data_IF_135498644066
#
_entry.id   IF_135498644066
#
_cell.length_a   1.000
_cell.length_b   1.000
_cell.length_c   1.000
_cell.angle_alpha   90.00
_cell.angle_beta   90.00
_cell.angle_gamma   90.00
#
_symmetry.space_group_name_H-M   'P 1'
#
loop_
_entity.id
_entity.type
_entity.pdbx_description
1 polymer ?
#
# COMPACT_ATOMS: atom_id res chain seq x y z
N UNK A 1 23.31 -53.88 -12.25
CA UNK A 1 21.58 -54.03 -10.96
C UNK A 1 21.57 -52.53 -10.56
N UNK A 2 21.07 -51.39 -11.56
CA UNK A 2 20.92 -50.07 -11.28
C UNK A 2 20.57 -49.47 -10.16
N UNK A 3 21.34 -48.64 -9.50
CA UNK A 3 20.87 -47.67 -8.66
C UNK A 3 19.52 -47.21 -8.31
N UNK A 4 18.64 -47.23 -7.55
CA UNK A 4 17.71 -45.91 -7.12
C UNK A 4 18.17 -45.72 -5.87
N UNK A 5 19.11 -44.52 -5.85
CA UNK A 5 18.72 -43.13 -4.92
C UNK A 5 18.68 -41.81 -4.92
N UNK A 6 17.99 -41.17 -4.00
CA UNK A 6 17.77 -40.05 -4.44
C UNK A 6 16.51 -39.51 -5.59
N UNK A 7 15.57 -39.04 -4.84
CA UNK A 7 14.00 -38.64 -5.24
C UNK A 7 13.35 -37.88 -4.11
N UNK A 8 13.91 -38.07 -2.99
CA UNK A 8 12.86 -37.47 -1.77
C UNK A 8 13.73 -36.30 -0.75
N UNK A 9 14.85 -35.75 -0.97
CA UNK A 9 15.59 -34.78 -0.60
C UNK A 9 15.21 -33.56 -0.75
N UNK A 10 15.34 -33.17 -1.68
CA UNK A 10 15.18 -31.63 -2.12
C UNK A 10 14.04 -30.85 -1.85
N UNK A 11 12.36 -31.48 -1.36
CA UNK A 11 11.59 -30.96 -0.57
C UNK A 11 11.53 -30.38 0.48
N UNK A 12 12.33 -31.56 1.18
CA UNK A 12 12.61 -31.44 2.83
C UNK A 12 13.54 -30.32 3.11
N UNK A 13 14.76 -29.78 2.42
CA UNK A 13 15.66 -29.08 2.82
C UNK A 13 14.41 -27.53 2.12
N UNK A 14 14.37 -27.54 0.77
CA UNK A 14 13.21 -26.67 0.48
C UNK A 14 12.41 -25.68 1.46
N UNK A 15 11.49 -27.22 2.32
CA UNK A 15 10.47 -26.64 3.50
C UNK A 15 11.12 -26.07 4.56
N UNK A 16 12.55 -26.44 4.94
CA UNK A 16 13.79 -25.77 5.82
C UNK A 16 14.24 -24.66 5.66
N UNK A 17 14.29 -24.15 4.41
CA UNK A 17 15.18 -23.14 3.92
C UNK A 17 13.98 -22.01 4.27
N UNK A 18 12.99 -22.16 3.72
CA UNK A 18 11.48 -21.56 3.72
C UNK A 18 10.99 -21.39 5.03
N UNK A 19 11.22 -21.49 5.66
CA UNK A 19 10.92 -22.11 7.28
C UNK A 19 11.88 -21.11 7.76
N UNK A 20 12.77 -21.12 7.89
CA UNK A 20 14.23 -20.74 8.31
C UNK A 20 13.87 -18.91 7.57
N UNK A 21 13.76 -18.80 6.57
CA UNK A 21 13.68 -16.92 6.13
C UNK A 21 12.22 -16.58 6.63
N UNK A 22 11.37 -16.95 6.54
CA UNK A 22 10.30 -16.86 7.36
C UNK A 22 10.03 -16.48 8.80
N UNK A 23 10.63 -17.24 9.31
CA UNK A 23 10.79 -17.45 10.80
C UNK A 23 11.74 -16.19 11.23
N UNK A 24 12.72 -15.78 10.41
CA UNK A 24 13.49 -14.39 10.68
C UNK A 24 12.95 -13.30 10.09
N UNK A 25 11.81 -13.17 9.53
CA UNK A 25 11.25 -12.21 8.84
C UNK A 25 10.17 -11.75 9.98
N UNK A 26 9.55 -12.92 10.71
CA UNK A 26 8.34 -13.06 12.04
C UNK A 26 9.17 -12.44 12.72
N UNK A 27 9.90 -13.13 13.09
CA UNK A 27 10.78 -12.97 14.43
C UNK A 27 10.08 -13.93 15.54
N UNK A 28 9.11 -15.05 15.20
CA UNK A 28 8.77 -15.96 16.14
C UNK A 28 9.08 -17.02 14.80
N UNK A 29 8.10 -18.32 15.61
CA UNK A 29 8.29 -19.26 14.41
C UNK A 29 6.86 -20.18 13.96
N UNK A 30 6.46 -19.82 12.45
CA UNK A 30 5.22 -20.33 12.26
C UNK A 30 4.70 -21.46 12.77
N UNK A 31 3.31 -21.57 12.83
CA UNK A 31 2.74 -22.57 12.95
C UNK A 31 2.09 -23.51 12.07
N UNK A 32 1.74 -23.63 11.10
CA UNK A 32 1.05 -23.76 10.10
C UNK A 32 2.50 -22.80 8.80
N UNK A 33 3.44 -23.87 7.99
CA UNK A 33 4.15 -23.28 6.76
C UNK A 33 3.42 -22.86 5.62
N UNK A 34 2.05 -23.58 5.33
CA UNK A 34 1.32 -23.39 4.25
C UNK A 34 0.64 -22.10 4.30
N UNK A 35 0.01 -21.51 4.86
CA UNK A 35 -0.39 -19.75 4.92
C UNK A 35 0.38 -19.14 4.57
N UNK A 36 1.92 -19.00 4.62
CA UNK A 36 3.38 -18.26 4.26
C UNK A 36 3.33 -18.74 3.17
N UNK A 37 3.54 -19.87 2.68
CA UNK A 37 3.64 -20.63 1.39
C UNK A 37 2.51 -19.82 0.50
N UNK A 38 1.11 -19.76 0.61
CA UNK A 38 0.17 -19.46 -0.21
C UNK A 38 0.38 -17.97 -0.69
N UNK A 39 0.87 -16.84 0.90
CA UNK A 39 1.49 -15.67 0.87
C UNK A 39 2.44 -15.11 0.06
N UNK A 40 2.99 -16.14 -0.37
CA UNK A 40 4.24 -16.03 -1.44
C UNK A 40 4.11 -16.78 -2.67
N UNK A 41 2.89 -16.97 -3.26
CA UNK A 41 2.79 -17.79 -4.56
C UNK A 41 1.81 -16.73 -5.10
N UNK A 42 2.86 -16.27 -6.38
CA UNK A 42 1.98 -15.51 -7.11
C UNK A 42 0.91 -15.65 -7.91
N UNK A 43 -0.04 -15.20 -8.33
CA UNK A 43 -0.98 -15.58 -9.28
C UNK A 43 -0.55 -16.23 -10.80
N UNK A 44 0.16 -16.03 -10.88
CA UNK A 44 1.09 -16.83 -11.99
C UNK A 44 1.13 -18.70 -12.22
N UNK A 45 1.48 -18.83 -11.07
CA UNK A 45 1.25 -20.23 -10.32
C UNK A 45 -0.01 -21.07 -10.69
N UNK A 46 -0.89 -20.37 -10.83
CA UNK A 46 -2.59 -20.84 -11.42
C UNK A 46 -2.90 -22.34 -10.73
N UNK A 47 -1.86 -22.21 -9.14
CA UNK A 47 -2.52 -23.27 -8.26
C UNK A 47 -3.85 -23.38 -7.93
N UNK A 48 -4.26 -24.48 -7.49
CA UNK A 48 -5.71 -24.69 -6.90
C UNK A 48 -5.62 -25.81 -5.65
N UNK A 49 -6.69 -25.38 -4.64
CA UNK A 49 -6.79 -26.46 -3.89
C UNK A 49 -8.01 -27.58 -4.52
N UNK A 50 -8.32 -28.22 -3.52
CA UNK A 50 -9.49 -29.75 -4.53
C UNK A 50 -10.15 -29.17 -4.17
N UNK A 51 -10.64 -28.12 -3.90
CA UNK A 51 -12.05 -27.26 -3.89
C UNK A 51 -11.99 -26.33 -5.45
N UNK A 52 -11.10 -26.43 -6.17
CA UNK A 52 -10.70 -25.22 -7.11
C UNK A 52 -10.37 -23.96 -6.63
N UNK A 53 -10.27 -23.40 -5.47
CA UNK A 53 -10.01 -22.51 -5.04
C UNK A 53 -8.35 -21.85 -5.37
N UNK A 54 -8.40 -20.99 -5.89
CA UNK A 54 -6.99 -20.47 -6.31
C UNK A 54 -6.11 -20.48 -5.02
N UNK A 55 -4.96 -20.66 -4.79
CA UNK A 55 -3.55 -20.18 -3.86
C UNK A 55 -3.11 -19.56 -3.94
N UNK A 56 -3.22 -18.38 -4.04
CA UNK A 56 -2.03 -17.32 -4.37
C UNK A 56 -2.27 -16.36 -3.32
N UNK A 57 -1.35 -15.51 -3.17
CA UNK A 57 -1.42 -14.21 -2.30
C UNK A 57 -2.87 -13.37 -2.14
N UNK A 58 -3.44 -13.14 -3.15
CA UNK A 58 -4.60 -12.50 -3.34
C UNK A 58 -5.55 -12.59 -2.06
N UNK A 59 -6.00 -13.50 -1.78
CA UNK A 59 -7.36 -13.50 -0.60
C UNK A 59 -6.22 -13.29 0.73
N UNK A 60 -5.12 -13.44 0.84
CA UNK A 60 -4.58 -13.09 2.17
C UNK A 60 -4.14 -11.75 1.96
N UNK A 61 -3.98 -11.06 1.00
CA UNK A 61 -3.63 -9.53 0.85
C UNK A 61 -5.17 -9.19 1.29
N UNK A 62 -6.21 -9.26 1.01
CA UNK A 62 -7.52 -9.01 1.35
C UNK A 62 -7.86 -9.02 3.04
N UNK A 63 -7.32 -10.26 3.43
CA UNK A 63 -7.20 -10.35 4.82
C UNK A 63 -6.16 -9.72 5.98
N UNK A 64 -5.13 -9.59 5.24
CA UNK A 64 -4.07 -8.98 5.54
C UNK A 64 -4.49 -7.04 5.50
N UNK A 65 -4.64 -7.00 4.71
CA UNK A 65 -5.11 -4.96 4.50
C UNK A 65 -6.05 -4.70 6.08
N UNK A 66 -6.95 -5.29 5.88
CA UNK A 66 -8.28 -4.92 7.25
C UNK A 66 -7.77 -5.30 8.59
N UNK A 67 -6.56 -6.36 8.65
CA UNK A 67 -5.86 -5.95 10.02
C UNK A 67 -4.88 -5.05 10.33
N UNK A 68 -3.92 -5.11 9.23
CA UNK A 68 -3.43 -4.02 8.94
C UNK A 68 -3.53 -2.47 9.26
N UNK A 69 -4.93 -2.09 8.31
CA UNK A 69 -5.91 -1.33 8.84
C UNK A 69 -6.58 -0.85 10.30
N UNK A 70 -6.74 -2.21 11.45
CA UNK A 70 -7.26 -1.81 12.10
C UNK A 70 -6.46 -1.87 13.32
N UNK A 71 -5.09 -2.03 12.88
CA UNK A 71 -4.19 -2.21 14.51
C UNK A 71 -3.42 -0.87 13.96
N UNK A 72 -3.18 -0.25 12.69
CA UNK A 72 -3.22 1.43 12.42
C UNK A 72 -4.16 2.45 13.17
N UNK A 73 -5.33 1.83 13.17
CA UNK A 73 -6.90 2.87 13.11
C UNK A 73 -6.71 3.06 15.01
N UNK A 74 -6.25 1.75 15.18
CA UNK A 74 -6.27 1.33 17.26
C UNK A 74 -5.07 2.42 17.68
N UNK A 75 -3.71 2.21 16.73
CA UNK A 75 -2.34 3.16 17.12
C UNK A 75 -2.96 4.62 17.62
N UNK A 76 -3.63 4.70 15.90
CA UNK A 76 -3.58 6.65 15.88
C UNK A 76 -4.36 6.82 16.82
N UNK A 77 -5.87 6.49 17.03
CA UNK A 77 -6.55 6.81 18.26
C UNK A 77 -5.73 6.92 18.78
N UNK A 78 -5.07 6.06 20.29
CA UNK A 78 -4.58 6.02 21.23
C UNK A 78 -3.61 7.60 21.41
N UNK A 79 -2.86 7.58 20.11
CA UNK A 79 -1.61 8.40 20.04
C UNK A 79 -2.04 9.73 19.41
N UNK A 80 -3.19 10.23 19.08
CA UNK A 80 -3.84 11.81 18.79
C UNK A 80 -5.20 11.94 19.44
N UNK A 81 -5.46 11.94 20.71
CA UNK A 81 -6.64 11.70 21.33
C UNK A 81 -7.07 13.07 21.07
N UNK A 82 -6.65 13.83 20.13
CA UNK A 82 -7.30 15.61 20.09
C UNK A 82 -8.00 15.16 18.26
N UNK A 83 -7.34 13.96 17.59
CA UNK A 83 -7.63 14.16 16.08
C UNK A 83 -8.92 13.62 16.04
N UNK A 84 -9.93 14.55 15.40
CA UNK A 84 -10.99 14.54 14.66
C UNK A 84 -11.11 13.02 13.89
N UNK A 85 -12.37 12.51 13.23
CA UNK A 85 -12.50 11.24 12.39
C UNK A 85 -11.82 11.52 10.86
N UNK A 86 -12.10 12.29 10.32
CA UNK A 86 -11.33 12.98 9.29
C UNK A 86 -9.26 12.93 9.35
N UNK A 87 -9.26 13.83 10.31
CA UNK A 87 -7.70 13.25 10.67
C UNK A 87 -7.31 12.23 10.88
N UNK A 88 -7.66 11.45 11.52
CA UNK A 88 -7.09 10.05 12.20
C UNK A 88 -7.21 9.28 10.82
N UNK A 89 -8.22 9.26 10.13
CA UNK A 89 -8.74 8.58 8.57
C UNK A 89 -7.73 9.10 7.54
N UNK A 90 -6.91 10.26 7.65
CA UNK A 90 -5.61 10.81 6.71
C UNK A 90 -4.79 10.38 6.91
N UNK A 91 -4.07 10.35 8.22
CA UNK A 91 -3.18 9.89 9.19
C UNK A 91 -3.03 8.37 8.80
N UNK A 92 -4.32 7.41 9.30
CA UNK A 92 -4.17 5.89 8.48
C UNK A 92 -3.65 5.85 7.58
N UNK A 93 -4.61 6.55 6.23
CA UNK A 93 -4.25 6.92 4.96
C UNK A 93 -2.88 6.56 4.60
N UNK A 94 -1.77 7.77 5.39
CA UNK A 94 -0.16 8.37 4.79
C UNK A 94 0.39 6.81 5.51
N UNK A 95 0.01 6.14 6.45
CA UNK A 95 0.78 4.79 6.96
C UNK A 95 0.54 3.67 5.70
N UNK A 96 -0.65 3.11 5.38
CA UNK A 96 -1.35 2.10 4.96
C UNK A 96 -1.28 2.52 3.28
N UNK A 97 -0.50 3.59 2.49
CA UNK A 97 -0.17 4.14 2.01
C UNK A 97 0.62 2.74 0.90
N UNK A 98 0.09 2.37 -0.54
CA UNK A 98 1.00 1.70 -1.42
C UNK A 98 2.22 1.95 -1.58
N UNK A 99 2.46 3.33 -1.41
CA UNK A 99 3.76 3.29 -1.96
C UNK A 99 4.91 3.67 -0.34
N UNK A 100 4.30 3.34 1.04
CA UNK A 100 4.87 2.68 1.81
C UNK A 100 4.80 1.26 1.97
N UNK A 101 3.78 0.56 2.14
CA UNK A 101 4.03 -0.56 1.79
C UNK A 101 4.40 -1.56 0.87
N UNK A 102 4.79 -0.79 -0.26
CA UNK A 102 6.13 -1.70 -1.22
C UNK A 102 7.16 -1.13 -0.55
N UNK A 103 7.31 -0.06 -0.31
CA UNK A 103 9.13 0.14 0.58
C UNK A 103 8.97 -1.10 1.57
N UNK A 104 8.02 -1.07 2.78
CA UNK A 104 8.06 -1.61 3.28
C UNK A 104 8.35 -3.17 3.06
N UNK A 105 7.84 -3.65 1.97
CA UNK A 105 8.07 -4.83 1.23
C UNK A 105 9.83 -5.31 0.28
N UNK A 106 10.04 -3.86 0.50
CA UNK A 106 11.27 -3.99 -0.21
C UNK A 106 12.38 -4.22 1.06
N UNK A 107 12.35 -3.44 1.84
CA UNK A 107 13.07 -3.26 2.98
C UNK A 107 13.03 -5.01 4.13
N UNK A 108 11.93 -5.94 3.57
CA UNK A 108 12.17 -6.67 4.10
C UNK A 108 12.29 -7.84 2.66
N UNK A 109 12.77 -7.61 1.89
CA UNK A 109 13.47 -8.32 0.57
C UNK A 109 12.38 -9.73 0.73
N UNK A 110 11.03 -9.31 0.68
CA UNK A 110 9.89 -9.88 0.63
C UNK A 110 9.98 -11.12 -1.11
N UNK A 111 10.28 -10.39 -2.52
CA UNK A 111 10.23 -10.95 -3.85
C UNK A 111 11.14 -11.98 -3.42
N UNK A 112 12.18 -12.07 -2.84
CA UNK A 112 13.39 -13.83 -2.88
C UNK A 112 12.44 -14.76 -2.54
N UNK A 113 11.30 -14.33 -1.86
CA UNK A 113 10.72 -15.60 -1.33
C UNK A 113 9.50 -15.82 -2.52
N UNK A 114 8.97 -15.05 -3.00
CA UNK A 114 8.03 -15.22 -3.94
C UNK A 114 8.35 -16.73 -5.42
N UNK A 115 7.33 -17.52 -5.17
CA UNK A 115 7.22 -18.55 -6.16
C UNK A 115 6.25 -17.94 -7.29
N UNK A 116 6.65 -17.63 -8.44
CA UNK A 116 6.07 -17.35 -9.81
C UNK A 116 6.69 -17.98 -10.86
N UNK A 117 6.11 -17.65 -12.28
CA UNK A 117 6.38 -18.12 -13.56
C UNK A 117 6.66 -17.29 -14.31
N UNK A 118 6.22 -16.42 -13.91
CA UNK A 118 6.54 -15.07 -14.43
C UNK A 118 8.28 -14.38 -14.47
N UNK A 119 9.28 -13.56 -15.28
CA UNK A 119 10.37 -13.15 -14.17
C UNK A 119 10.26 -11.87 -13.65
N UNK A 120 10.89 -11.62 -12.31
CA UNK A 120 10.34 -10.90 -11.31
C UNK A 120 10.25 -9.28 -11.94
N UNK A 121 11.06 -9.11 -12.97
CA UNK A 121 11.27 -7.57 -13.80
C UNK A 121 9.72 -7.24 -14.55
N UNK A 122 8.81 -8.68 -14.59
CA UNK A 122 7.71 -8.32 -15.45
C UNK A 122 6.61 -7.86 -13.99
N UNK A 123 7.13 -8.18 -12.54
CA UNK A 123 5.99 -8.00 -11.69
C UNK A 123 5.29 -6.46 -11.36
N UNK A 124 4.16 -6.30 -11.33
CA UNK A 124 3.79 -5.11 -11.12
C UNK A 124 4.22 -4.29 -10.04
N UNK A 125 4.52 -3.09 -10.08
CA UNK A 125 4.83 -1.97 -8.64
C UNK A 125 4.80 -2.05 -7.67
N UNK A 126 3.67 -2.87 -7.05
CA UNK A 126 2.26 -3.35 -6.06
C UNK A 126 2.85 -4.69 -5.25
N UNK A 127 3.38 -5.26 -6.40
CA UNK A 127 3.82 -7.09 -5.77
C UNK A 127 4.53 -6.54 -4.06
N UNK A 128 5.30 -6.02 -3.60
CA UNK A 128 6.25 -5.97 -2.45
C UNK A 128 5.49 -5.28 -1.22
N UNK A 129 4.05 -4.28 -1.75
CA UNK A 129 2.92 -3.95 -0.63
C UNK A 129 1.90 -5.34 -0.48
N UNK A 130 1.62 -5.91 -1.73
CA UNK A 130 0.81 -7.33 -1.64
C UNK A 130 1.30 -8.32 -0.83
N UNK A 131 2.56 -8.69 -1.11
CA UNK A 131 2.62 -10.05 -0.58
C UNK A 131 2.81 -9.15 0.93
N UNK A 132 3.45 -8.40 1.52
CA UNK A 132 3.34 -7.50 3.19
C UNK A 132 2.12 -7.91 3.50
N UNK A 133 1.00 -7.35 2.88
CA UNK A 133 -0.39 -7.49 3.28
C UNK A 133 -0.64 -9.20 3.57
N UNK A 134 -0.68 -10.00 2.20
CA UNK A 134 -0.38 -11.62 2.12
C UNK A 134 0.00 -12.11 3.27
N UNK A 135 1.38 -11.40 3.99
CA UNK A 135 2.33 -11.86 5.36
C UNK A 135 1.30 -11.67 6.72
N UNK A 136 0.82 -10.32 6.47
CA UNK A 136 -0.17 -10.49 7.64
C UNK A 136 -1.34 -11.69 7.73
N UNK A 137 -1.83 -11.37 5.81
CA UNK A 137 -2.97 -12.25 6.44
C UNK A 137 -2.47 -13.59 6.66
N UNK A 138 -1.62 -14.21 6.60
CA UNK A 138 -1.01 -15.63 6.77
C UNK A 138 -0.66 -15.37 8.30
N UNK A 139 -0.17 -14.90 9.05
CA UNK A 139 0.06 -14.19 10.23
C UNK A 139 -1.28 -14.48 11.35
N UNK A 140 -2.08 -13.69 10.42
CA UNK A 140 -3.41 -14.07 11.14
C UNK A 140 -4.43 -15.16 11.06
N UNK A 141 -3.95 -16.05 10.53
CA UNK A 141 -4.70 -17.39 9.79
C UNK A 141 -3.87 -18.47 10.95
N UNK A 142 -2.65 -18.22 11.34
CA UNK A 142 -1.46 -19.12 11.90
C UNK A 142 -1.95 -18.82 13.32
N UNK A 143 -1.76 -17.53 13.47
CA UNK A 143 -1.17 -16.85 15.07
C UNK A 143 -2.26 -16.32 15.86
N UNK A 144 -3.09 -15.71 14.94
CA UNK A 144 -4.34 -14.54 15.56
C UNK A 144 -4.33 -13.31 15.36
N UNK A 145 -5.05 -12.29 15.55
CA UNK A 145 -4.73 -11.20 16.06
C UNK A 145 -3.78 -10.61 16.78
N UNK A 146 -3.13 -11.28 17.91
CA UNK A 146 -2.49 -10.94 19.07
C UNK A 146 -0.87 -11.00 18.00
N UNK A 147 -0.35 -11.48 17.27
CA UNK A 147 -0.02 -11.88 16.64
C UNK A 147 0.68 -10.69 15.44
N UNK A 148 -0.61 -10.70 14.58
CA UNK A 148 -0.60 -9.71 13.81
C UNK A 148 -0.05 -7.84 14.45
N UNK A 149 -0.99 -7.51 15.32
CA UNK A 149 -1.18 -6.69 16.05
C UNK A 149 0.76 -6.46 16.60
N UNK A 150 1.31 -7.36 17.44
CA UNK A 150 2.68 -7.21 17.73
C UNK A 150 3.74 -7.49 16.24
N UNK A 151 3.51 -7.80 15.35
CA UNK A 151 4.37 -7.82 14.34
C UNK A 151 3.86 -6.52 13.23
N UNK A 152 2.92 -5.46 13.03
CA UNK A 152 2.53 -4.29 12.25
C UNK A 152 3.37 -3.48 13.79
N UNK A 153 3.47 -3.79 14.63
CA UNK A 153 4.02 -2.79 15.44
C UNK A 153 5.26 -2.96 15.61
N UNK A 154 5.85 -3.53 15.75
CA UNK A 154 7.56 -4.10 15.32
C UNK A 154 7.91 -3.46 14.01
N UNK A 155 7.08 -3.76 12.66
CA UNK A 155 7.69 -3.80 11.42
C UNK A 155 7.23 -2.67 10.92
N UNK A 156 5.96 -1.78 11.58
CA UNK A 156 5.24 -0.83 10.69
C UNK A 156 5.50 0.32 11.59
N UNK A 157 4.71 0.45 12.80
CA UNK A 157 4.77 1.26 13.89
C UNK A 157 5.95 1.97 14.20
N UNK A 158 6.51 1.54 15.15
CA UNK A 158 7.90 1.66 15.78
C UNK A 158 9.00 2.73 14.66
N UNK A 159 9.19 1.64 13.90
CA UNK A 159 9.99 2.35 12.35
C UNK A 159 9.52 3.24 11.64
N UNK A 160 8.28 3.61 11.29
CA UNK A 160 7.69 4.29 10.42
C UNK A 160 6.08 5.56 10.60
N UNK A 161 5.87 4.88 11.86
CA UNK A 161 4.68 6.28 12.32
C UNK A 161 5.43 7.09 13.32
N UNK A 162 5.58 8.04 12.72
CA UNK A 162 6.22 9.54 13.74
C UNK A 162 5.09 10.28 13.22
N UNK A 163 4.17 11.01 13.88
CA UNK A 163 2.90 11.87 13.80
C UNK A 163 3.48 12.61 13.09
N UNK A 164 4.94 13.15 13.20
CA UNK A 164 5.04 15.23 13.12
C UNK A 164 5.67 14.31 11.67
N UNK A 165 6.32 14.03 11.44
CA UNK A 165 6.66 13.22 9.99
C UNK A 165 5.61 12.89 8.82
N UNK A 166 4.49 12.59 9.25
CA UNK A 166 3.13 11.86 8.77
C UNK A 166 2.49 12.98 8.16
N UNK A 167 2.62 14.26 9.50
CA UNK A 167 2.03 15.35 9.31
C UNK A 167 2.04 16.09 7.66
N UNK A 168 3.75 16.17 7.46
CA UNK A 168 4.44 17.16 6.47
C UNK A 168 4.40 16.03 5.64
N UNK A 169 3.91 14.53 5.42
CA UNK A 169 3.67 14.27 3.91
C UNK A 169 2.58 14.46 3.04
N UNK A 170 2.34 14.78 2.17
CA UNK A 170 1.34 14.95 0.74
C UNK A 170 1.47 13.83 0.22
N UNK A 171 -0.42 12.78 0.53
CA UNK A 171 -0.62 11.28 -0.38
C UNK A 171 -1.31 11.91 -0.66
N UNK A 172 -1.93 13.00 -1.15
CA UNK A 172 -3.11 13.24 -2.42
C UNK A 172 -3.27 14.82 -2.22
N UNK A 173 -2.71 15.47 -3.44
CA UNK A 173 -2.68 16.37 -3.99
C UNK A 173 -4.11 16.56 -4.58
N UNK A 174 -5.03 15.92 -5.01
CA UNK A 174 -5.87 15.89 -5.09
C UNK A 174 -7.15 16.23 -4.34
N UNK A 175 -7.25 15.44 -3.24
CA UNK A 175 -7.75 15.20 -1.90
C UNK A 175 -7.73 17.01 -1.31
N UNK A 176 -6.00 17.26 -1.28
CA UNK A 176 -5.52 18.44 -0.49
C UNK A 176 -5.90 19.25 -1.35
N UNK A 177 -6.07 19.28 -2.29
CA UNK A 177 -7.05 20.73 -3.33
C UNK A 177 -8.48 21.06 -3.28
N UNK A 178 -9.10 19.67 -3.17
CA UNK A 178 -10.70 19.39 -2.81
C UNK A 178 -11.07 20.50 -1.88
N UNK A 179 -9.84 19.97 -0.90
CA UNK A 179 -10.41 20.89 0.72
C UNK A 179 -10.43 21.93 0.77
N UNK A 180 -9.21 22.57 0.19
CA UNK A 180 -8.61 23.85 0.23
C UNK A 180 -9.96 24.81 -0.34
N UNK A 181 -10.41 24.09 -2.08
CA UNK A 181 -11.35 24.98 -2.36
C UNK A 181 -12.78 24.72 -1.75
N UNK A 182 -13.29 23.90 -1.40
CA UNK A 182 -14.19 23.60 -0.16
C UNK A 182 -14.30 24.81 1.01
N UNK A 183 -12.95 24.59 1.80
CA UNK A 183 -13.05 25.64 2.91
C UNK A 183 -13.14 27.02 2.23
N UNK A 184 -13.06 27.14 1.24
CA UNK A 184 -12.95 28.89 0.67
C UNK A 184 -13.97 28.99 -0.15
N UNK A 185 -14.59 28.37 -0.14
CA UNK A 185 -16.20 28.22 -1.03
C UNK A 185 -16.11 28.39 -2.58
N UNK A 186 -14.48 27.58 -2.61
CA UNK A 186 -14.46 28.43 -4.34
C UNK A 186 -14.67 26.74 -5.49
N UNK A 187 -15.06 26.92 -6.51
CA UNK A 187 -15.41 25.83 -7.79
C UNK A 187 -14.77 25.54 -8.23
N UNK A 188 -15.17 24.54 -8.23
CA UNK A 188 -13.90 23.58 -9.10
C UNK A 188 -14.16 22.49 -10.34
N UNK A 189 -13.18 22.29 -11.17
CA UNK A 189 -14.04 20.86 -12.19
C UNK A 189 -12.73 20.01 -12.90
N UNK A 190 -12.75 19.10 -12.37
CA UNK A 190 -11.40 18.07 -13.26
C UNK A 190 -11.97 17.62 -14.11
N UNK A 191 -12.16 18.46 -15.43
CA UNK A 191 -12.91 17.62 -16.75
C UNK A 191 -11.45 17.13 -17.32
N UNK A 192 -12.30 15.73 -17.17
CA UNK A 192 -11.48 14.41 -17.84
C UNK A 192 -11.85 14.11 -19.22
N UNK A 193 -10.74 14.14 -19.93
CA UNK A 193 -11.33 13.25 -21.30
C UNK A 193 -10.16 12.22 -21.86
N UNK A 194 -10.59 11.35 -23.06
CA UNK A 194 -9.32 10.47 -23.31
C UNK A 194 -8.60 11.38 -24.50
N UNK A 195 -7.45 10.97 -24.38
CA UNK A 195 -6.29 11.81 -24.93
C UNK A 195 -5.02 10.92 -25.96
N UNK A 196 -5.57 10.09 -26.31
CA UNK A 196 -4.82 8.46 -26.89
C UNK A 196 -3.83 9.10 -28.13
N UNK A 197 -3.92 10.01 -28.99
CA UNK A 197 -3.07 10.67 -30.34
C UNK A 197 -3.00 9.55 -31.02
N UNK A 198 -2.03 9.09 -31.39
CA UNK A 198 -1.16 8.30 -32.33
C UNK A 198 -0.96 7.05 -30.92
N UNK A 199 -0.78 7.20 -29.85
CA UNK A 199 -0.17 6.24 -29.00
C UNK A 199 -0.70 4.72 -28.76
N UNK A 200 -0.43 3.48 -28.60
CA UNK A 200 -0.72 2.26 -28.48
C UNK A 200 -0.93 2.33 -27.44
N UNK A 201 -0.81 2.96 -26.19
CA UNK A 201 -0.99 3.09 -24.62
C UNK A 201 -2.20 4.42 -24.45
N UNK A 202 -3.09 3.85 -23.51
CA UNK A 202 -4.20 4.49 -23.77
C UNK A 202 -4.10 5.56 -22.44
N UNK A 203 -4.37 6.89 -23.05
CA UNK A 203 -4.25 8.12 -22.10
C UNK A 203 -5.18 8.91 -21.89
N UNK A 204 -5.28 9.59 -20.76
CA UNK A 204 -5.95 10.50 -19.99
C UNK A 204 -5.16 11.55 -20.16
N UNK A 205 -6.53 12.98 -20.40
CA UNK A 205 -5.77 14.14 -20.46
C UNK A 205 -7.05 14.56 -19.52
N UNK A 206 -6.42 15.70 -18.07
CA UNK A 206 -7.20 16.18 -17.13
C UNK A 206 -6.94 18.20 -17.80
N UNK A 207 -8.27 18.78 -17.37
CA UNK A 207 -8.23 20.25 -17.69
C UNK A 207 -8.90 20.56 -16.02
N UNK A 208 -8.03 21.10 -14.60
CA UNK A 208 -8.29 21.43 -13.40
C UNK A 208 -8.79 22.87 -13.58
N UNK A 209 -10.15 23.27 -13.54
CA UNK A 209 -10.54 24.89 -13.56
C UNK A 209 -10.78 25.13 -11.45
N UNK A 210 -10.15 26.59 -11.36
CA UNK A 210 -10.67 27.02 -10.09
C UNK A 210 -11.36 28.14 -10.58
N UNK A 211 -12.54 28.19 -9.96
CA UNK A 211 -13.70 29.60 -10.28
C UNK A 211 -13.31 30.02 -11.82
N UNK A 212 -14.00 28.78 -12.36
CA UNK A 212 -13.53 28.96 -14.10
C UNK A 212 -12.15 29.19 -14.78
N UNK A 213 -11.58 29.72 -14.39
CA UNK A 213 -10.22 29.57 -14.48
C UNK A 213 -9.48 28.42 -14.28
N UNK A 214 -8.34 28.16 -15.62
CA UNK A 214 -7.56 27.13 -15.88
C UNK A 214 -6.51 27.20 -14.74
N UNK A 215 -6.22 26.69 -13.78
CA UNK A 215 -5.19 26.04 -12.91
C UNK A 215 -4.16 25.24 -13.14
N UNK A 216 -4.30 24.31 -13.76
CA UNK A 216 -3.16 23.29 -14.88
C UNK A 216 -4.24 22.10 -15.35
N UNK A 217 -3.16 21.79 -16.57
CA UNK A 217 -4.00 20.52 -17.27
C UNK A 217 -2.60 19.31 -16.64
N UNK A 218 -3.08 18.10 -16.83
CA UNK A 218 -2.05 16.87 -17.09
C UNK A 218 -2.83 15.76 -17.94
N UNK A 219 -1.93 14.81 -18.34
CA UNK A 219 -2.07 14.04 -19.21
C UNK A 219 -1.41 12.50 -18.10
N UNK A 220 -1.73 11.15 -18.05
CA UNK A 220 -1.62 10.00 -17.50
C UNK A 220 -2.21 8.95 -18.46
N UNK A 221 -1.43 7.96 -17.43
CA UNK A 221 -2.11 6.70 -18.46
C UNK A 221 -3.37 6.02 -17.75
N UNK A 222 -3.75 6.76 -16.57
CA UNK A 222 -5.20 6.62 -15.87
C UNK A 222 -5.82 8.20 -15.52
N UNK A 223 -7.10 7.98 -15.25
CA UNK A 223 -7.73 9.50 -14.99
C UNK A 223 -7.30 9.60 -13.87
N UNK A 224 -7.44 8.95 -13.09
CA UNK A 224 -6.93 8.56 -11.19
C UNK A 224 -5.06 9.48 -11.37
N UNK A 225 -4.23 8.91 -12.35
CA UNK A 225 -3.02 9.71 -12.31
C UNK A 225 -2.67 11.04 -12.76
N UNK A 226 -3.72 11.22 -13.97
CA UNK A 226 -4.28 12.49 -14.48
C UNK A 226 -4.71 13.64 -13.70
N UNK A 227 -5.10 13.38 -12.83
CA UNK A 227 -6.26 14.16 -12.16
C UNK A 227 -5.31 14.66 -10.79
N UNK A 228 -4.51 13.40 -10.22
CA UNK A 228 -3.19 13.68 -9.37
C UNK A 228 -2.52 14.69 -9.75
N UNK A 229 -1.98 14.30 -11.15
CA UNK A 229 -0.87 15.01 -11.44
C UNK A 229 -1.25 16.68 -11.58
N UNK A 230 -2.41 16.77 -12.28
CA UNK A 230 -3.06 18.13 -12.76
C UNK A 230 -3.68 18.76 -11.23
N UNK A 231 -3.82 18.27 -9.95
CA UNK A 231 -3.92 18.75 -8.95
C UNK A 231 -2.76 19.09 -8.26
N UNK A 232 -1.73 17.98 -8.50
CA UNK A 232 -0.23 18.29 -7.64
C UNK A 232 0.28 19.76 -8.79
N UNK A 233 0.36 20.06 -9.61
CA UNK A 233 0.52 21.29 -10.31
C UNK A 233 -0.39 22.38 -9.82
N UNK A 234 -1.39 22.34 -9.59
CA UNK A 234 -2.17 23.40 -9.24
C UNK A 234 -2.16 23.69 -7.40
N UNK A 235 -1.34 22.99 -7.07
CA UNK A 235 -1.04 22.86 -5.93
C UNK A 235 0.53 24.03 -5.53
N UNK A 236 0.96 23.48 -6.73
CA UNK A 236 2.23 24.61 -6.65
C UNK A 236 2.19 25.81 -7.37
N UNK A 237 1.25 25.52 -7.90
CA UNK A 237 0.87 27.48 -8.62
C UNK A 237 0.33 27.84 -7.57
N UNK A 238 -1.00 27.58 -6.11
CA UNK A 238 -1.50 28.29 -5.22
C UNK A 238 -0.24 27.78 -3.81
N UNK A 239 0.74 27.21 -3.49
CA UNK A 239 1.02 27.14 -2.35
C UNK A 239 1.57 27.95 -1.88
N UNK A 240 2.05 29.15 -1.88
CA UNK A 240 2.16 30.36 -1.23
C UNK A 240 0.47 30.45 -0.59
N UNK A 241 -0.67 30.55 -0.79
CA UNK A 241 -1.77 30.35 -0.15
C UNK A 241 -2.61 29.37 0.18
N UNK A 242 -1.97 28.25 0.09
CA UNK A 242 -2.48 26.97 0.66
C UNK A 242 -1.27 27.04 2.36
N UNK A 243 -0.24 27.20 2.45
CA UNK A 243 0.02 27.15 3.20
C UNK A 243 0.46 28.37 4.42
N UNK A 244 -0.13 29.37 3.47
CA UNK A 244 -0.85 30.29 4.28
C UNK A 244 -1.66 30.26 5.05
N UNK A 245 -2.44 29.58 4.89
CA UNK A 245 -3.52 29.33 5.45
C UNK A 245 -3.59 27.96 6.44
N UNK A 246 -2.44 27.57 6.77
CA UNK A 246 -2.18 26.47 7.27
C UNK A 246 -1.67 26.79 8.71
N UNK A 247 -0.73 27.80 8.36
CA UNK A 247 -0.03 28.60 9.32
C UNK A 247 -0.77 28.72 10.07
N UNK A 248 -1.56 30.03 9.62
CA UNK A 248 -2.84 30.95 10.54
C UNK A 248 -3.69 29.79 11.43
N UNK A 249 -4.25 28.54 10.51
CA UNK A 249 -5.33 27.64 11.54
C UNK A 249 -4.32 27.14 12.46
N UNK A 250 -2.85 26.58 12.67
CA UNK A 250 -2.58 26.24 13.52
C UNK A 250 -2.00 27.27 14.71
N UNK A 251 -1.73 28.54 14.18
CA UNK A 251 -1.73 29.40 15.41
C UNK A 251 -2.68 29.99 16.34
N UNK A 252 -4.27 29.74 15.39
CA UNK A 252 -5.64 30.02 16.33
C UNK A 252 -5.70 28.96 16.99
N UNK A 253 -5.33 27.47 17.01
CA UNK A 253 -5.86 26.66 17.57
C UNK A 253 -4.48 25.74 18.83
N UNK A 254 -3.93 26.85 18.96
CA UNK A 254 -2.47 26.93 20.00
C UNK A 254 -2.86 27.95 21.45
#
# INVERSE_FOLDING_TARGET
MTSIRNIFNSRAEKDGNFFRAIKKILGFAPGNLAFYEEAFTHRSMNQKDDDGIQQNYERLEFLGDAMLGAVIAAHLFKKVPHGNEGYLTKMRSKVVSREHLNELGRDLDLIKLVRTNIPVENFSGNIHGNVFEALIGAIYLDKGFKYCERFIHKRVIKPYVDIQKLEGKIISYKSLLIEWCQKHKNSFKFMVYEDNGKDDLKHFAVKLTIDDRTMAKARATSKKKAEERAAKRAYYKLQRRIEGDKEAAEQTSA
#
